data_IF_102444135408
#
_entry.id   IF_102444135408
#
_cell.length_a   1.000
_cell.length_b   1.000
_cell.length_c   1.000
_cell.angle_alpha   90.00
_cell.angle_beta   90.00
_cell.angle_gamma   90.00
#
_symmetry.space_group_name_H-M   'P 1'
#
loop_
_entity.id
_entity.type
_entity.pdbx_description
1 polymer ?
#
# COMPACT_ATOMS: atom_id res chain seq x y z
N UNK A 1 8.91 2.90 -8.74
CA UNK A 1 8.12 2.27 -8.89
C UNK A 1 7.45 1.42 -7.85
N UNK A 2 6.33 1.30 -7.12
CA UNK A 2 6.02 0.09 -6.52
C UNK A 2 5.14 -1.19 -7.38
N UNK A 3 5.68 -1.87 -6.89
CA UNK A 3 4.76 -3.28 -7.56
C UNK A 3 4.24 -3.99 -6.88
N UNK A 4 2.81 -4.19 -7.49
CA UNK A 4 2.25 -5.66 -6.57
C UNK A 4 3.19 -6.71 -6.55
N UNK A 5 2.52 -7.66 -5.39
CA UNK A 5 3.61 -8.82 -5.15
C UNK A 5 3.59 -9.74 -6.62
N UNK A 6 5.41 -9.84 -6.85
CA UNK A 6 5.88 -10.52 -7.83
C UNK A 6 6.08 -11.72 -7.88
N UNK A 7 6.13 -12.45 -6.62
CA UNK A 7 6.25 -13.65 -6.36
C UNK A 7 5.25 -14.76 -6.58
N UNK A 8 5.72 -15.74 -6.73
CA UNK A 8 4.97 -16.88 -7.46
C UNK A 8 3.78 -17.26 -6.33
N UNK A 9 2.91 -17.17 -7.06
CA UNK A 9 1.14 -17.15 -6.71
C UNK A 9 0.61 -18.48 -7.12
N UNK A 10 -0.51 -19.01 -6.12
CA UNK A 10 -1.32 -19.97 -6.70
C UNK A 10 -2.15 -19.40 -7.70
N UNK A 11 -2.52 -20.23 -8.80
CA UNK A 11 -2.90 -19.99 -10.20
C UNK A 11 -2.81 -19.38 -11.10
N UNK A 12 -3.26 -18.88 -12.33
CA UNK A 12 -2.78 -18.23 -13.12
C UNK A 12 -3.33 -16.32 -12.72
N UNK A 13 -3.89 -16.02 -12.14
CA UNK A 13 -4.63 -14.97 -12.20
C UNK A 13 -5.00 -14.00 -10.74
N UNK A 14 -4.04 -13.28 -10.27
CA UNK A 14 -3.95 -12.78 -9.04
C UNK A 14 -3.58 -11.27 -9.04
N UNK A 15 -3.76 -10.25 -7.91
CA UNK A 15 -2.80 -9.68 -7.48
C UNK A 15 -1.23 -9.91 -6.67
N UNK A 16 -1.06 -11.27 -6.31
CA UNK A 16 0.07 -11.98 -5.99
C UNK A 16 0.03 -11.97 -4.28
N UNK A 17 -1.31 -11.57 -3.52
CA UNK A 17 -1.17 -12.11 -1.94
C UNK A 17 -1.31 -12.99 -1.79
N UNK A 18 -1.74 -13.80 -2.64
CA UNK A 18 -2.15 -15.30 -2.57
C UNK A 18 -0.70 -16.25 -2.91
N UNK A 19 0.48 -15.54 -2.29
CA UNK A 19 2.23 -15.74 -2.71
C UNK A 19 2.09 -17.57 -2.30
N UNK A 20 2.83 -18.61 -3.21
CA UNK A 20 3.23 -19.34 -2.42
C UNK A 20 4.96 -20.25 -2.36
N UNK A 21 5.52 -19.35 -3.22
CA UNK A 21 6.85 -19.30 -3.03
C UNK A 21 7.66 -18.14 -3.58
N UNK A 22 7.68 -17.31 -2.34
CA UNK A 22 8.25 -16.00 -1.80
C UNK A 22 9.59 -15.52 -2.26
N UNK A 23 10.41 -16.36 -3.19
CA UNK A 23 12.05 -16.48 -3.46
C UNK A 23 11.98 -16.88 -4.96
N UNK A 24 10.90 -16.72 -5.83
CA UNK A 24 10.62 -17.63 -6.68
C UNK A 24 9.45 -16.07 -7.68
N UNK A 25 9.98 -15.72 -8.43
CA UNK A 25 9.45 -14.94 -9.52
C UNK A 25 8.39 -15.51 -10.74
N UNK A 26 6.69 -14.96 -10.49
CA UNK A 26 5.69 -15.67 -10.83
C UNK A 26 5.84 -15.52 -12.59
N UNK A 27 6.04 -16.64 -13.47
CA UNK A 27 5.57 -16.54 -15.03
C UNK A 27 4.95 -15.27 -15.64
N UNK A 28 4.26 -14.80 -14.91
CA UNK A 28 3.47 -13.73 -15.85
C UNK A 28 4.38 -12.42 -15.55
N UNK A 29 5.06 -12.24 -14.89
CA UNK A 29 6.33 -11.05 -15.01
C UNK A 29 7.40 -11.79 -16.16
N UNK A 30 7.56 -12.41 -16.73
CA UNK A 30 8.64 -13.43 -17.20
C UNK A 30 9.32 -14.13 -16.67
N UNK A 31 10.59 -13.78 -17.29
CA UNK A 31 12.13 -14.88 -16.75
C UNK A 31 12.77 -13.75 -15.95
N UNK A 32 13.29 -14.61 -15.08
CA UNK A 32 14.17 -13.42 -14.14
C UNK A 32 15.05 -12.49 -14.76
N UNK A 33 15.61 -13.22 -15.68
CA UNK A 33 16.52 -12.01 -16.46
C UNK A 33 15.87 -11.04 -17.16
N UNK A 34 14.28 -11.03 -17.60
CA UNK A 34 13.78 -10.32 -18.37
C UNK A 34 13.12 -9.15 -17.20
N UNK A 35 13.22 -9.43 -15.84
CA UNK A 35 12.75 -8.83 -14.74
C UNK A 35 14.15 -8.08 -14.17
N UNK A 36 15.15 -8.87 -14.04
CA UNK A 36 16.48 -7.68 -13.66
C UNK A 36 16.49 -6.79 -15.21
N UNK A 37 16.30 -6.73 -16.58
CA UNK A 37 16.35 -6.13 -17.18
C UNK A 37 15.65 -4.61 -16.76
N UNK A 38 14.32 -5.16 -16.65
CA UNK A 38 12.94 -4.26 -16.00
C UNK A 38 14.14 -2.96 -14.81
N UNK A 39 14.30 -3.59 -13.75
CA UNK A 39 14.59 -3.20 -12.80
C UNK A 39 15.98 -2.09 -13.15
N UNK A 40 17.23 -2.85 -14.38
CA UNK A 40 18.44 -1.92 -14.40
C UNK A 40 17.59 -0.97 -15.73
N UNK A 41 16.76 -0.98 -16.15
CA UNK A 41 16.42 -0.12 -16.78
C UNK A 41 15.42 1.00 -16.22
N UNK A 42 15.14 0.70 -15.05
CA UNK A 42 14.15 1.59 -14.09
C UNK A 42 15.39 2.15 -13.62
N UNK A 43 16.63 2.09 -12.77
CA UNK A 43 17.77 2.79 -12.62
C UNK A 43 18.44 3.47 -13.73
N UNK A 44 18.27 2.98 -14.85
CA UNK A 44 19.14 3.75 -15.95
C UNK A 44 18.68 5.21 -15.65
N UNK A 45 17.16 4.78 -15.53
CA UNK A 45 16.23 6.68 -15.47
C UNK A 45 15.86 6.95 -14.14
N UNK A 46 17.02 6.55 -13.26
CA UNK A 46 16.49 7.37 -11.75
C UNK A 46 15.34 6.87 -10.64
N UNK A 47 14.58 5.81 -11.04
CA UNK A 47 13.61 5.33 -10.96
C UNK A 47 14.10 4.01 -9.82
N UNK A 48 13.73 3.93 -8.20
CA UNK A 48 13.69 3.11 -7.62
C UNK A 48 12.62 1.77 -7.95
N UNK A 49 12.61 0.67 -7.43
CA UNK A 49 11.94 -0.19 -7.78
C UNK A 49 11.82 -1.06 -6.47
N UNK A 50 10.62 -0.62 -5.56
CA UNK A 50 10.07 -1.41 -4.36
C UNK A 50 8.77 -2.51 -4.67
N UNK A 51 9.11 -3.53 -4.13
CA UNK A 51 8.08 -4.53 -4.15
C UNK A 51 7.48 -5.04 -3.06
N UNK A 52 6.21 -4.92 -3.29
CA UNK A 52 4.88 -5.59 -2.48
C UNK A 52 5.23 -6.79 -2.36
N UNK A 53 5.37 -7.36 -0.62
CA UNK A 53 5.77 -8.58 -0.06
C UNK A 53 4.69 -9.19 1.05
N UNK A 54 4.02 -10.07 0.43
CA UNK A 54 2.87 -11.00 1.53
C UNK A 54 3.67 -11.74 2.30
N UNK A 55 4.30 -11.68 3.42
CA UNK A 55 5.10 -12.28 4.31
C UNK A 55 4.67 -12.96 5.50
N UNK A 56 3.57 -12.22 6.01
CA UNK A 56 2.27 -12.62 6.69
C UNK A 56 1.62 -13.80 6.54
N UNK A 57 1.73 -13.95 5.94
CA UNK A 57 1.04 -15.71 5.25
C UNK A 57 2.21 -16.08 4.23
N UNK A 58 1.29 -17.57 3.95
CA UNK A 58 1.72 -18.47 2.82
C UNK A 58 0.82 -19.24 2.38
N UNK A 59 0.30 -19.02 1.45
CA UNK A 59 -0.98 -20.25 0.58
C UNK A 59 -0.44 -21.22 0.52
N UNK A 60 -1.42 -22.36 0.53
CA UNK A 60 -1.49 -24.11 0.42
C UNK A 60 -0.52 -24.92 -0.58
N UNK A 61 0.34 -24.80 -1.24
CA UNK A 61 1.32 -25.00 -2.42
C UNK A 61 2.49 -24.64 -1.46
N UNK A 62 2.70 -23.86 -0.85
CA UNK A 62 4.18 -23.34 -0.08
C UNK A 62 4.78 -24.93 0.28
N UNK A 63 5.84 -24.71 0.38
CA UNK A 63 7.00 -26.02 0.48
C UNK A 63 6.83 -26.57 2.13
N UNK A 64 6.69 -25.17 2.79
CA UNK A 64 6.93 -25.37 4.35
C UNK A 64 5.63 -25.91 5.21
N UNK A 65 4.70 -25.18 4.61
CA UNK A 65 3.21 -25.93 5.04
C UNK A 65 3.23 -27.48 4.70
N UNK A 66 3.21 -27.27 2.86
CA UNK A 66 2.95 -28.96 2.83
C UNK A 66 4.19 -30.05 3.74
N UNK A 67 4.90 -29.64 4.09
CA UNK A 67 5.63 -30.83 4.63
C UNK A 67 5.64 -30.81 5.80
N UNK A 68 4.46 -30.28 6.74
CA UNK A 68 4.39 -30.57 8.21
C UNK A 68 2.88 -30.03 8.20
N UNK A 69 2.06 -30.45 7.31
CA UNK A 69 0.30 -29.97 7.23
C UNK A 69 -0.34 -31.57 8.07
N UNK A 70 -1.51 -30.99 8.47
CA UNK A 70 -2.47 -32.16 8.82
C UNK A 70 -3.49 -32.33 7.78
N UNK A 71 -3.45 -32.84 7.29
CA UNK A 71 -3.95 -33.91 6.36
C UNK A 71 -4.78 -35.33 6.17
N UNK A 72 -5.76 -35.01 7.24
CA UNK A 72 -6.77 -35.97 7.30
C UNK A 72 -7.08 -37.13 6.40
N UNK A 73 -7.55 -36.76 5.52
CA UNK A 73 -8.00 -37.39 4.15
C UNK A 73 -7.44 -37.34 3.34
N UNK A 74 -6.32 -37.10 2.79
CA UNK A 74 -5.24 -37.46 1.90
C UNK A 74 -5.61 -36.70 1.05
N UNK A 75 -6.30 -35.77 0.61
CA UNK A 75 -5.96 -35.14 -0.31
C UNK A 75 -4.81 -34.32 -0.83
N UNK A 76 -4.05 -34.21 0.27
CA UNK A 76 -2.83 -33.19 -0.20
C UNK A 76 -2.71 -32.01 0.01
N UNK A 77 -4.38 -31.92 0.85
CA UNK A 77 -4.27 -29.88 1.28
C UNK A 77 -4.74 -30.25 3.05
N UNK A 78 -4.16 -29.51 3.37
CA UNK A 78 -4.76 -28.82 5.24
C UNK A 78 -3.75 -28.08 5.69
N UNK A 79 -4.47 -27.57 6.98
CA UNK A 79 -3.65 -26.83 7.62
C UNK A 79 -2.32 -26.97 7.72
N UNK A 80 -1.81 -26.15 8.74
CA UNK A 80 -0.16 -26.59 9.09
C UNK A 80 -0.58 -27.73 10.87
N UNK A 81 0.51 -28.25 10.87
CA UNK A 81 0.18 -29.24 11.82
C UNK A 81 0.94 -28.40 12.74
N UNK A 82 0.61 -29.47 14.52
CA UNK A 82 1.38 -28.44 15.54
C UNK A 82 2.88 -28.71 15.65
N UNK A 83 3.15 -29.36 14.79
CA UNK A 83 4.67 -30.01 14.69
C UNK A 83 5.35 -28.57 13.59
N UNK A 84 4.43 -28.07 13.18
CA UNK A 84 4.74 -27.15 11.57
C UNK A 84 5.93 -25.90 12.55
N UNK A 85 7.35 -26.10 12.09
CA UNK A 85 8.14 -24.90 12.52
C UNK A 85 7.97 -23.40 11.85
N UNK A 86 7.12 -23.63 11.25
CA UNK A 86 7.26 -21.90 10.38
C UNK A 86 6.01 -21.58 10.75
N UNK A 87 5.05 -22.18 10.98
CA UNK A 87 3.20 -21.76 10.63
C UNK A 87 2.75 -21.73 12.24
N UNK A 88 1.36 -21.02 12.12
CA UNK A 88 0.81 -21.30 13.57
C UNK A 88 -0.18 -22.55 13.10
N UNK A 89 -0.86 -23.30 13.83
CA UNK A 89 -2.18 -23.79 13.46
C UNK A 89 -3.45 -23.21 13.28
N UNK A 90 -3.64 -21.65 13.90
CA UNK A 90 -4.78 -21.14 13.67
C UNK A 90 -4.06 -19.92 13.41
N UNK A 91 -4.54 -19.21 12.80
CA UNK A 91 -3.86 -17.38 13.02
C UNK A 91 -4.19 -16.79 14.27
N UNK A 92 -2.99 -16.02 14.63
CA UNK A 92 -2.91 -15.20 15.58
C UNK A 92 -3.01 -13.72 15.57
N UNK A 93 -3.67 -13.82 14.77
CA UNK A 93 -4.49 -11.85 14.33
C UNK A 93 -5.59 -12.27 13.62
N UNK A 94 -6.50 -10.98 13.85
CA UNK A 94 -7.45 -11.15 12.43
C UNK A 94 -6.64 -10.71 11.01
N UNK A 95 -7.54 -11.15 9.82
CA UNK A 95 -7.62 -10.18 8.61
C UNK A 95 -6.41 -11.68 7.90
N UNK A 96 -6.57 -12.53 8.69
CA UNK A 96 -5.25 -13.97 7.93
C UNK A 96 -6.30 -14.67 6.62
N UNK A 97 -5.46 -14.67 5.75
CA UNK A 97 -5.89 -15.35 4.76
C UNK A 97 -4.26 -16.67 4.64
N UNK A 98 -4.94 -17.63 4.23
CA UNK A 98 -3.69 -18.98 3.79
C UNK A 98 -3.05 -19.11 5.24
N UNK A 99 -2.29 -20.07 5.19
CA UNK A 99 -1.06 -20.29 7.00
C UNK A 99 -0.49 -19.75 7.26
N UNK A 100 -0.90 -18.67 8.37
CA UNK A 100 0.29 -17.87 9.41
C UNK A 100 0.92 -18.32 9.75
N UNK A 101 1.97 -16.92 9.30
CA UNK A 101 3.85 -17.44 9.44
C UNK A 101 3.97 -17.15 11.44
N UNK A 102 4.34 -17.84 11.76
CA UNK A 102 4.88 -17.65 13.32
C UNK A 102 5.89 -16.89 13.28
N UNK A 103 5.99 -15.44 13.36
CA UNK A 103 7.44 -14.98 13.68
C UNK A 103 7.77 -14.60 14.66
N UNK A 104 7.65 -15.18 15.85
CA UNK A 104 8.72 -15.99 17.06
C UNK A 104 9.56 -16.78 16.91
N UNK A 105 9.23 -17.49 15.74
CA UNK A 105 9.84 -19.47 15.57
C UNK A 105 11.46 -18.45 14.81
N UNK A 106 12.67 -18.96 15.00
CA UNK A 106 14.09 -18.78 14.15
C UNK A 106 14.14 -19.48 13.12
N UNK A 107 13.21 -19.97 12.53
CA UNK A 107 12.97 -20.42 11.30
C UNK A 107 12.22 -19.78 10.20
N UNK A 108 11.38 -19.25 11.47
CA UNK A 108 10.80 -18.44 10.23
C UNK A 108 11.51 -16.99 9.89
N UNK A 109 11.67 -16.91 10.82
CA UNK A 109 12.88 -15.60 11.21
C UNK A 109 14.03 -15.33 10.16
N UNK A 110 14.89 -16.73 10.35
CA UNK A 110 15.67 -17.10 9.01
C UNK A 110 15.48 -17.30 7.64
N UNK A 111 13.97 -17.58 7.31
CA UNK A 111 13.39 -17.91 6.05
C UNK A 111 13.03 -16.64 5.44
N UNK A 112 12.37 -15.64 5.96
CA UNK A 112 12.04 -14.16 5.52
C UNK A 112 13.27 -13.35 5.39
N UNK A 113 14.61 -13.13 6.19
CA UNK A 113 15.49 -12.71 6.31
C UNK A 113 16.96 -13.29 4.56
N UNK A 114 16.61 -14.79 4.38
CA UNK A 114 16.16 -15.28 2.76
C UNK A 114 15.82 -14.76 1.81
N UNK A 115 14.41 -14.83 2.23
CA UNK A 115 13.55 -14.05 0.83
C UNK A 115 13.92 -12.32 1.18
N UNK A 116 14.29 -12.10 1.85
CA UNK A 116 14.97 -10.29 1.79
C UNK A 116 16.41 -10.11 0.84
N UNK A 117 16.91 -11.21 1.42
CA UNK A 117 18.48 -11.38 0.88
C UNK A 117 18.61 -11.71 -0.49
N UNK A 118 17.35 -12.52 -0.85
CA UNK A 118 17.51 -12.37 -2.37
C UNK A 118 16.85 -11.56 -3.79
N UNK A 119 16.05 -10.90 -2.88
CA UNK A 119 15.76 -9.79 -3.68
C UNK A 119 16.38 -8.38 -3.90
N UNK A 120 17.01 -8.42 -2.67
CA UNK A 120 18.08 -7.47 -2.59
C UNK A 120 19.13 -7.61 -2.85
N UNK A 121 20.14 -8.62 -2.75
CA UNK A 121 21.45 -8.95 -3.57
C UNK A 121 21.07 -9.56 -4.89
N UNK A 122 20.19 -10.47 -5.58
CA UNK A 122 20.09 -11.11 -6.48
C UNK A 122 19.34 -9.92 -7.98
N UNK A 123 18.17 -9.46 -7.25
CA UNK A 123 17.63 -9.03 -8.22
C UNK A 123 17.95 -7.15 -8.32
N UNK A 124 18.31 -6.72 -7.32
CA UNK A 124 18.84 -5.20 -6.49
C UNK A 124 17.75 -4.52 -6.69
N UNK A 125 16.87 -4.71 -5.72
CA UNK A 125 15.63 -3.81 -5.96
C UNK A 125 16.08 -3.01 -4.45
N UNK A 126 15.57 -1.64 -4.16
CA UNK A 126 15.71 -0.59 -3.74
C UNK A 126 14.43 -0.71 -2.35
N UNK A 127 13.89 -2.01 -2.63
CA UNK A 127 12.77 -1.58 -1.03
C UNK A 127 11.90 -2.77 -1.37
N UNK A 128 10.79 -2.92 -0.02
CA UNK A 128 10.02 -3.65 0.06
C UNK A 128 8.84 -2.62 0.57
N UNK A 129 7.26 -3.03 0.24
CA UNK A 129 6.16 -2.38 0.57
C UNK A 129 5.93 -3.63 1.62
N UNK A 130 5.57 -4.30 2.45
CA UNK A 130 5.34 -5.11 3.82
C UNK A 130 3.87 -4.80 3.89
N UNK A 131 3.04 -6.16 2.66
CA UNK A 131 1.70 -6.52 3.31
C UNK A 131 1.41 -6.98 4.83
N UNK A 132 0.25 -6.29 4.83
CA UNK A 132 -0.51 -6.62 6.66
C UNK A 132 0.19 -7.10 7.51
N UNK A 133 1.08 -6.11 8.18
CA UNK A 133 2.08 -5.97 8.82
C UNK A 133 1.39 -6.03 10.33
N UNK A 134 -0.19 -6.14 10.38
CA UNK A 134 -0.29 -6.22 12.01
C UNK A 134 -0.51 -8.46 11.97
N UNK A 135 0.16 -9.00 10.87
CA UNK A 135 -0.10 -10.37 10.89
C UNK A 135 1.34 -11.02 11.83
N UNK A 136 1.90 -9.93 11.92
CA UNK A 136 3.55 -10.09 12.54
C UNK A 136 3.16 -10.47 13.88
N UNK A 137 1.94 -10.40 14.79
CA UNK A 137 1.93 -10.63 16.43
C UNK A 137 1.58 -11.93 16.70
N UNK A 138 2.02 -12.80 17.77
CA UNK A 138 1.31 -14.23 18.19
C UNK A 138 0.44 -13.55 19.52
N UNK A 139 0.47 -12.39 19.71
CA UNK A 139 -0.70 -11.93 20.82
C UNK A 139 -1.96 -12.17 20.87
N UNK A 140 -2.34 -12.11 19.36
CA UNK A 140 -3.97 -11.95 19.43
C UNK A 140 -4.78 -13.40 19.08
N UNK A 141 -4.66 -14.24 19.85
CA UNK A 141 -5.26 -15.97 19.49
C UNK A 141 -7.08 -15.40 19.16
N UNK A 142 -7.48 -16.51 18.60
CA UNK A 142 -9.20 -16.44 18.26
C UNK A 142 -10.02 -16.28 19.76
N UNK A 143 -9.59 -16.68 20.77
CA UNK A 143 -9.64 -16.71 22.30
C UNK A 143 -9.29 -15.50 23.12
N UNK A 144 -8.26 -14.74 22.36
CA UNK A 144 -8.22 -13.49 23.41
C UNK A 144 -9.31 -12.48 23.92
N UNK A 145 -9.31 -11.83 24.87
CA UNK A 145 -10.19 -11.40 25.95
C UNK A 145 -10.36 -9.97 24.94
N UNK A 146 -11.47 -9.47 24.84
CA UNK A 146 -11.63 -8.36 23.64
C UNK A 146 -11.94 -8.49 22.72
N UNK A 147 -11.64 -9.85 21.89
CA UNK A 147 -12.06 -10.22 20.58
C UNK A 147 -10.56 -9.85 19.62
N UNK A 148 -10.33 -11.51 18.93
CA UNK A 148 -9.32 -10.82 18.45
C UNK A 148 -9.09 -9.51 17.48
N UNK A 149 -9.41 -9.32 16.61
CA UNK A 149 -9.52 -7.77 15.39
C UNK A 149 -9.25 -7.01 16.44
N UNK A 150 -9.89 -6.98 17.74
CA UNK A 150 -9.04 -5.55 18.47
C UNK A 150 -7.93 -5.60 18.98
N UNK A 151 -8.01 -7.00 19.50
CA UNK A 151 -6.34 -7.46 20.12
C UNK A 151 -5.42 -6.93 18.54
N UNK A 152 -5.60 -7.29 17.98
CA UNK A 152 -4.61 -7.12 16.19
C UNK A 152 -4.94 -5.92 16.48
N UNK A 153 -6.02 -4.88 16.53
CA UNK A 153 -5.79 -3.50 15.93
C UNK A 153 -5.15 -2.73 17.02
N UNK A 154 -5.02 -3.26 18.20
CA UNK A 154 -4.05 -2.39 19.41
C UNK A 154 -2.46 -2.61 19.19
N UNK A 155 -2.12 -1.85 19.98
CA UNK A 155 -0.05 -2.09 19.40
C UNK A 155 0.11 -3.63 20.04
N UNK A 156 1.16 -3.67 19.65
CA UNK A 156 1.60 -5.38 19.77
C UNK A 156 3.09 -5.70 20.49
N UNK A 157 3.93 -5.43 21.30
CA UNK A 157 5.39 -5.26 21.10
C UNK A 157 6.17 -6.26 20.54
N UNK A 158 5.19 -7.34 20.39
CA UNK A 158 6.13 -8.90 19.74
C UNK A 158 6.04 -8.61 18.54
N UNK A 159 5.28 -8.10 17.46
CA UNK A 159 5.56 -7.47 16.01
C UNK A 159 5.98 -6.11 16.22
N UNK A 160 6.48 -5.68 17.07
CA UNK A 160 6.73 -3.75 17.05
C UNK A 160 8.67 -4.36 16.72
N UNK A 161 8.96 -4.85 17.28
CA UNK A 161 10.68 -5.80 17.86
C UNK A 161 10.99 -6.84 16.46
N UNK A 162 9.90 -7.83 16.04
CA UNK A 162 10.74 -8.73 14.79
C UNK A 162 10.21 -7.77 13.75
N UNK A 163 9.62 -6.46 13.27
CA UNK A 163 9.83 -5.79 11.88
C UNK A 163 10.95 -5.12 12.35
N UNK A 164 11.07 -4.37 13.19
CA UNK A 164 12.67 -3.92 13.02
C UNK A 164 13.63 -4.48 13.17
N UNK A 165 13.50 -6.05 13.53
CA UNK A 165 14.62 -7.00 13.31
C UNK A 165 15.06 -7.23 11.78
N UNK A 166 13.65 -7.58 10.58
CA UNK A 166 13.51 -7.59 9.40
C UNK A 166 13.84 -5.88 9.09
N UNK A 167 13.90 -4.91 8.98
CA UNK A 167 14.14 -3.76 8.63
C UNK A 167 15.92 -3.59 8.91
N UNK A 168 16.35 -3.71 9.47
CA UNK A 168 18.47 -3.63 10.16
C UNK A 168 18.22 -4.54 9.23
N UNK A 169 17.93 -5.89 9.05
CA UNK A 169 18.38 -6.69 8.16
C UNK A 169 18.72 -6.24 6.84
N UNK A 170 17.83 -5.86 6.21
CA UNK A 170 17.65 -5.37 4.84
C UNK A 170 18.29 -3.50 4.90
N UNK A 171 18.61 -3.07 5.85
CA UNK A 171 19.62 -1.83 5.90
C UNK A 171 21.02 -2.59 6.20
N UNK A 172 20.92 -3.68 6.56
CA UNK A 172 22.46 -4.50 6.57
C UNK A 172 22.78 -4.68 5.55
N UNK A 173 21.76 -4.96 4.21
CA UNK A 173 22.21 -5.19 3.02
C UNK A 173 22.33 -4.39 1.99
N UNK A 174 21.32 -3.50 2.60
CA UNK A 174 21.63 -1.45 1.78
C UNK A 174 21.59 -0.83 2.71
N UNK A 175 22.17 0.15 3.06
CA UNK A 175 21.69 1.31 3.91
C UNK A 175 20.98 2.49 3.21
N UNK A 176 20.49 2.22 2.22
CA UNK A 176 19.57 3.29 1.34
C UNK A 176 17.98 2.59 1.35
N UNK A 177 17.97 1.02 1.34
CA UNK A 177 16.62 0.55 1.15
C UNK A 177 15.21 1.04 1.95
N UNK A 178 14.13 1.29 1.26
CA UNK A 178 13.20 1.61 1.63
C UNK A 178 12.35 0.59 2.13
N UNK A 179 12.07 0.62 3.51
CA UNK A 179 11.26 0.09 4.07
C UNK A 179 9.71 0.81 4.29
N UNK A 180 8.82 0.08 3.93
CA UNK A 180 7.69 0.74 3.73
C UNK A 180 6.55 -0.37 4.66
N UNK A 181 6.13 -0.25 5.19
CA UNK A 181 4.98 -0.58 6.38
C UNK A 181 3.65 -0.45 5.96
N UNK A 182 2.26 -1.57 4.86
CA UNK A 182 1.39 -1.47 5.31
C UNK A 182 0.77 -1.82 6.89
N UNK A 183 0.27 -0.60 8.05
CA UNK A 183 0.19 -0.84 8.94
C UNK A 183 -1.48 -0.64 9.60
N UNK A 184 -1.78 0.33 8.90
CA UNK A 184 -3.44 1.56 9.37
C UNK A 184 -3.48 0.44 10.88
N UNK A 185 -2.56 0.99 11.54
CA UNK A 185 -2.86 0.49 12.87
C UNK A 185 -3.26 1.59 14.10
N UNK A 186 -2.67 1.64 15.21
CA UNK A 186 -2.37 2.88 15.93
C UNK A 186 -1.57 3.79 15.64
N UNK A 187 -1.64 4.95 15.69
CA UNK A 187 -0.60 6.04 15.62
C UNK A 187 0.50 5.55 16.50
N UNK A 188 0.18 5.11 18.05
CA UNK A 188 1.46 5.31 19.13
C UNK A 188 2.12 3.87 18.88
N UNK A 189 2.04 3.01 17.52
CA UNK A 189 2.78 1.59 17.34
C UNK A 189 4.12 2.34 16.22
N UNK A 190 2.65 2.58 14.60
CA UNK A 190 3.57 3.08 14.26
C UNK A 190 4.62 4.74 13.86
N UNK A 191 4.34 5.05 15.12
CA UNK A 191 5.14 6.00 15.76
C UNK A 191 6.62 5.51 16.28
N UNK A 192 6.59 4.08 16.69
CA UNK A 192 7.94 2.64 17.33
C UNK A 192 8.84 2.81 15.29
N UNK A 193 8.21 2.61 14.79
CA UNK A 193 8.83 2.02 13.41
C UNK A 193 9.29 3.29 12.63
N UNK A 194 8.66 4.36 12.26
CA UNK A 194 8.45 5.81 11.62
C UNK A 194 9.60 6.61 12.55
N UNK A 195 10.03 6.24 13.45
CA UNK A 195 11.31 7.15 14.36
C UNK A 195 11.75 6.38 14.60
N UNK A 196 12.17 5.09 14.35
CA UNK A 196 13.27 4.20 14.00
C UNK A 196 14.54 4.04 13.85
N UNK A 197 15.97 4.51 14.71
CA UNK A 197 17.14 5.17 13.75
C UNK A 197 16.91 5.99 12.70
N UNK A 198 16.26 6.97 13.23
CA UNK A 198 15.72 7.84 12.33
C UNK A 198 16.74 9.20 12.38
N UNK A 199 18.07 9.20 13.83
CA UNK A 199 19.24 10.56 13.60
C UNK A 199 19.89 9.63 13.05
N UNK A 200 20.07 8.43 12.27
CA UNK A 200 21.26 8.05 11.57
C UNK A 200 21.77 8.72 10.39
N UNK A 201 22.74 8.53 9.78
CA UNK A 201 23.45 8.82 8.38
C UNK A 201 23.77 7.52 7.54
N UNK A 202 22.82 7.60 6.71
CA UNK A 202 21.66 7.83 5.75
C UNK A 202 20.57 7.66 7.15
N UNK A 203 19.57 8.62 7.55
CA UNK A 203 18.84 8.41 8.15
C UNK A 203 17.77 7.07 7.87
N UNK A 204 17.42 6.59 8.62
CA UNK A 204 16.24 5.72 8.35
C UNK A 204 14.67 5.55 9.06
N UNK A 205 14.48 4.93 9.53
CA UNK A 205 12.69 4.88 9.48
C UNK A 205 12.33 4.47 8.37
N UNK A 206 11.25 3.68 9.17
CA UNK A 206 10.24 3.16 8.59
C UNK A 206 9.10 3.67 7.88
N UNK A 207 8.79 3.96 6.68
CA UNK A 207 7.17 4.64 5.65
C UNK A 207 6.55 3.64 6.06
N UNK A 208 5.51 4.66 6.88
CA UNK A 208 3.90 4.14 7.13
C UNK A 208 2.95 4.70 6.09
N UNK A 209 2.16 3.30 5.38
CA UNK A 209 1.12 3.98 4.67
C UNK A 209 0.27 4.81 5.31
N UNK A 210 -0.19 5.65 4.63
CA UNK A 210 -1.36 6.83 5.83
C UNK A 210 -2.66 6.62 4.48
N UNK A 211 -3.62 5.81 4.68
CA UNK A 211 -4.83 5.94 4.03
C UNK A 211 -5.64 7.34 4.28
N UNK A 212 -5.71 7.75 3.20
CA UNK A 212 -6.66 8.73 3.09
C UNK A 212 -7.90 8.96 1.96
N UNK A 213 -8.25 7.31 1.72
CA UNK A 213 -9.24 7.49 0.48
C UNK A 213 -10.60 7.93 1.14
N UNK A 214 -10.90 7.71 2.10
CA UNK A 214 -12.52 7.86 2.95
C UNK A 214 -12.82 9.77 2.18
N UNK A 215 -11.58 10.53 2.80
CA UNK A 215 -11.57 11.82 3.13
C UNK A 215 -11.07 12.54 1.49
N UNK A 216 -10.35 11.90 0.87
CA UNK A 216 -10.72 12.08 -0.30
C UNK A 216 -11.50 11.92 -1.54
N UNK A 217 -12.02 10.82 -1.06
CA UNK A 217 -13.75 10.65 -1.98
C UNK A 217 -14.54 11.48 -1.16
N UNK A 218 -14.81 11.87 0.23
CA UNK A 218 -15.42 13.02 -0.03
C UNK A 218 -15.33 14.17 -0.72
N UNK A 219 -14.00 14.58 -0.66
CA UNK A 219 -13.72 16.05 -1.51
C UNK A 219 -14.18 15.87 -2.72
N UNK A 220 -13.63 14.85 -3.43
CA UNK A 220 -14.14 15.06 -5.27
C UNK A 220 -15.35 15.06 -5.30
N UNK A 221 -16.36 14.24 -4.31
CA UNK A 221 -17.64 14.09 -4.39
C UNK A 221 -18.07 15.52 -4.22
N UNK A 222 -17.58 16.72 -3.40
CA UNK A 222 -18.30 17.54 -3.32
C UNK A 222 -18.41 17.69 -1.95
N UNK A 223 -18.12 17.16 -0.97
CA UNK A 223 -18.79 17.35 0.08
C UNK A 223 -17.44 17.84 1.50
N UNK A 224 -18.34 18.98 2.15
CA UNK A 224 -17.26 19.85 3.23
C UNK A 224 -17.12 18.93 4.09
N UNK A 225 -17.20 17.55 4.44
CA UNK A 225 -17.28 16.66 5.78
C UNK A 225 -15.26 16.60 5.73
N UNK A 226 -14.95 16.51 4.97
CA UNK A 226 -13.55 15.48 4.35
C UNK A 226 -12.30 16.76 5.24
N UNK A 227 -11.65 15.58 5.94
CA UNK A 227 -10.41 16.18 6.33
C UNK A 227 -9.17 15.81 5.94
N UNK A 228 -8.48 16.94 5.79
CA UNK A 228 -7.04 16.51 4.45
C UNK A 228 -5.19 16.66 5.70
N UNK A 229 -5.65 17.03 6.49
CA UNK A 229 -4.64 16.66 7.90
C UNK A 229 -3.93 15.24 7.93
N UNK A 230 -4.48 14.35 7.94
CA UNK A 230 -3.50 13.28 8.08
C UNK A 230 -3.25 12.75 6.73
N UNK A 231 -2.95 13.13 6.00
CA UNK A 231 -2.10 13.53 4.42
C UNK A 231 -0.65 13.56 4.90
N UNK A 232 -0.21 14.50 5.98
CA UNK A 232 0.64 14.26 6.05
C UNK A 232 1.18 13.93 7.57
N UNK A 233 2.32 13.66 7.45
CA UNK A 233 3.22 13.21 8.70
C UNK A 233 2.94 13.66 10.50
N UNK A 234 3.20 15.11 10.13
CA UNK A 234 2.77 15.86 11.16
C UNK A 234 1.70 15.16 12.31
N UNK A 235 0.40 14.68 11.66
CA UNK A 235 -0.88 14.48 12.50
C UNK A 235 -0.70 12.74 12.89
N UNK A 236 0.20 12.01 12.44
CA UNK A 236 0.76 10.64 13.12
C UNK A 236 1.86 10.95 14.09
N UNK A 237 2.08 12.09 14.64
CA UNK A 237 3.01 12.36 15.15
C UNK A 237 4.67 12.24 14.82
N UNK A 238 4.86 11.75 14.03
CA UNK A 238 6.20 10.89 12.93
C UNK A 238 6.96 12.44 13.09
N UNK A 239 8.39 11.83 13.68
CA UNK A 239 9.59 13.15 13.75
C UNK A 239 9.91 13.77 11.94
N UNK A 240 10.16 12.98 11.38
CA UNK A 240 10.01 13.02 9.77
C UNK A 240 9.24 12.63 8.95
N UNK A 241 9.16 12.90 8.04
CA UNK A 241 8.26 12.56 6.76
C UNK A 241 8.44 11.35 6.62
N UNK A 242 7.66 10.25 7.23
CA UNK A 242 7.99 8.89 7.13
C UNK A 242 6.39 8.44 7.01
N UNK A 243 5.65 9.27 6.33
CA UNK A 243 4.37 8.63 6.17
C UNK A 243 4.24 8.55 4.49
N UNK A 244 4.05 7.75 3.82
CA UNK A 244 3.85 7.53 2.70
C UNK A 244 1.97 7.88 2.38
N UNK A 245 0.99 8.73 2.38
CA UNK A 245 0.43 9.16 2.24
C UNK A 245 -0.71 9.20 0.75
N UNK A 246 -1.77 8.41 1.01
CA UNK A 246 -2.58 8.33 -0.71
C UNK A 246 -4.21 8.51 -0.31
N UNK A 247 -4.55 8.74 -1.63
CA UNK A 247 -6.21 8.91 -1.79
C UNK A 247 -6.67 7.46 -2.43
N UNK A 248 -5.73 7.11 -3.14
CA UNK A 248 -6.29 5.22 -3.34
C UNK A 248 -5.19 4.80 -3.65
N UNK A 249 -6.16 3.09 -3.46
CA UNK A 249 -5.00 1.93 -3.57
C UNK A 249 -5.75 0.73 -4.55
N UNK A 250 -5.09 -0.28 -4.74
CA UNK A 250 -5.50 -1.58 -5.23
C UNK A 250 -6.86 -1.99 -4.39
N UNK A 251 -6.88 -1.68 -2.92
CA UNK A 251 -7.80 -2.30 -1.76
C UNK A 251 -9.32 -1.25 -1.96
N UNK A 252 -9.14 0.11 -2.05
CA UNK A 252 -10.13 1.04 -1.87
C UNK A 252 -10.85 1.51 -3.34
N UNK A 253 -11.64 1.66 -3.33
CA UNK A 253 -12.76 2.01 -4.44
C UNK A 253 -12.41 3.41 -4.87
N UNK A 254 -12.18 3.61 -6.29
CA UNK A 254 -11.83 4.84 -6.68
C UNK A 254 -12.40 5.92 -6.84
N UNK A 255 -11.85 7.24 -6.47
CA UNK A 255 -12.45 8.63 -6.02
C UNK A 255 -13.05 8.98 -7.05
N UNK A 256 -12.70 8.57 -8.43
CA UNK A 256 -13.46 9.06 -9.42
C UNK A 256 -15.09 7.93 -9.44
N UNK A 257 -15.09 7.09 -9.22
CA UNK A 257 -16.05 6.13 -8.93
C UNK A 257 -17.19 6.97 -8.46
N UNK A 258 -16.62 6.60 -6.87
CA UNK A 258 -17.40 6.90 -5.56
C UNK A 258 -17.79 8.48 -6.06
N UNK A 259 -17.11 9.46 -7.08
CA UNK A 259 -17.65 10.98 -7.02
C UNK A 259 -18.87 10.79 -8.26
N UNK A 260 -18.98 9.56 -8.96
CA UNK A 260 -19.77 9.75 -10.08
C UNK A 260 -20.79 9.16 -9.82
N UNK A 261 -21.01 8.22 -9.11
CA UNK A 261 -21.86 7.47 -8.75
C UNK A 261 -22.85 7.74 -7.16
N UNK A 262 -22.12 8.27 -6.41
CA UNK A 262 -22.74 8.51 -5.02
C UNK A 262 -22.24 10.24 -4.56
N UNK A 263 -21.68 10.85 -5.74
CA UNK A 263 -21.38 12.44 -5.52
C UNK A 263 -22.57 13.33 -5.44
N UNK A 264 -22.19 14.51 -4.99
CA UNK A 264 -23.13 15.48 -4.78
C UNK A 264 -24.09 15.44 -5.82
N UNK A 265 -25.18 15.82 -5.88
CA UNK A 265 -26.53 16.24 -6.99
C UNK A 265 -26.50 17.97 -7.09
N UNK A 266 -26.30 18.55 -6.37
CA UNK A 266 -26.69 19.75 -5.94
C UNK A 266 -25.23 20.92 -6.42
N UNK A 267 -25.44 22.21 -6.37
CA UNK A 267 -24.81 23.08 -6.73
C UNK A 267 -24.31 23.41 -8.36
N UNK A 268 -23.20 24.36 -8.04
CA UNK A 268 -22.92 24.79 -9.77
C UNK A 268 -22.32 23.68 -10.73
N UNK A 269 -21.76 22.38 -10.01
CA UNK A 269 -20.94 21.09 -10.55
C UNK A 269 -21.44 20.70 -9.68
N UNK A 270 -22.04 19.75 -9.54
CA UNK A 270 -22.57 18.35 -9.43
C UNK A 270 -21.47 17.27 -10.16
N UNK A 271 -21.41 16.04 -9.01
CA UNK A 271 -20.02 15.32 -9.45
C UNK A 271 -21.38 13.53 -9.47
N UNK A 272 -22.15 13.66 -9.48
CA UNK A 272 -23.36 12.26 -9.57
C UNK A 272 -23.40 12.71 -11.16
N UNK A 273 -23.15 11.02 -11.51
CA UNK A 273 -23.70 10.78 -13.21
C UNK A 273 -23.13 12.16 -13.79
N UNK A 274 -21.91 12.86 -13.59
CA UNK A 274 -21.13 14.31 -14.30
C UNK A 274 -19.94 13.32 -14.68
N UNK A 275 -19.65 12.80 -15.18
CA UNK A 275 -17.97 12.35 -15.67
C UNK A 275 -17.07 14.14 -16.03
N UNK A 276 -17.57 14.89 -16.57
CA UNK A 276 -16.54 16.35 -16.76
C UNK A 276 -16.62 17.00 -15.87
N UNK A 277 -17.37 16.83 -14.57
CA UNK A 277 -17.50 17.96 -13.29
C UNK A 277 -16.35 16.65 -12.59
N UNK A 278 -16.59 15.42 -12.67
CA UNK A 278 -15.30 14.63 -11.72
C UNK A 278 -14.29 15.07 -12.74
N UNK A 279 -13.79 14.61 -13.36
CA UNK A 279 -12.20 15.08 -14.02
C UNK A 279 -12.17 16.00 -13.87
N UNK A 280 -12.54 17.50 -13.76
CA UNK A 280 -12.41 18.76 -13.40
C UNK A 280 -11.13 19.10 -12.56
N UNK A 281 -11.99 18.16 -11.40
CA UNK A 281 -11.94 18.12 -10.31
C UNK A 281 -10.23 17.58 -9.53
N UNK A 282 -10.20 16.65 -10.40
CA UNK A 282 -9.08 15.64 -10.19
C UNK A 282 -7.81 16.67 -10.09
N UNK A 283 -7.37 17.53 -11.02
CA UNK A 283 -6.14 18.43 -10.51
C UNK A 283 -6.15 19.39 -9.47
N UNK A 284 -7.52 19.43 -8.72
CA UNK A 284 -7.50 19.77 -7.17
C UNK A 284 -7.12 19.09 -6.15
N UNK A 285 -7.89 17.56 -5.99
CA UNK A 285 -7.42 16.71 -5.79
C UNK A 285 -5.79 16.41 -5.64
N UNK A 286 -5.35 16.53 -6.97
CA UNK A 286 -3.67 15.90 -6.70
C UNK A 286 -2.83 17.42 -5.91
N UNK A 287 -3.54 18.96 -6.24
CA UNK A 287 -3.33 19.88 -5.02
C UNK A 287 -3.52 19.50 -3.61
N UNK A 288 -4.24 19.50 -3.34
CA UNK A 288 -4.37 18.77 -1.73
C UNK A 288 -3.57 17.84 -1.37
N UNK A 289 -3.57 16.72 -2.11
CA UNK A 289 -2.62 15.51 -1.94
C UNK A 289 -1.23 15.44 -1.93
N UNK A 290 -0.56 15.71 -3.66
CA UNK A 290 0.62 15.76 -3.70
C UNK A 290 1.64 17.00 -3.14
N UNK A 291 0.64 18.10 -2.84
CA UNK A 291 2.22 18.96 -2.36
C UNK A 291 2.14 19.43 -0.94
N UNK A 292 1.38 18.48 -0.20
CA UNK A 292 1.56 17.83 1.30
C UNK A 292 3.20 17.53 1.05
N UNK A 293 4.17 18.33 2.46
CA UNK A 293 5.36 17.37 2.06
C UNK A 293 5.78 15.98 2.40
N UNK A 294 6.56 14.69 1.94
CA UNK A 294 6.84 13.85 2.20
C UNK A 294 6.43 13.29 1.31
N UNK A 295 6.68 11.50 0.90
CA UNK A 295 6.19 10.58 0.14
C UNK A 295 4.70 10.46 -0.29
N UNK A 296 4.64 10.81 -1.57
CA UNK A 296 2.73 10.39 -1.52
C UNK A 296 3.27 8.93 -2.52
N UNK A 297 2.10 8.15 -2.33
CA UNK A 297 1.50 6.97 -3.49
C UNK A 297 0.68 7.36 -4.16
N UNK A 298 0.49 7.00 -5.37
CA UNK A 298 -0.43 7.43 -6.51
C UNK A 298 -0.44 5.90 -7.10
N UNK A 299 -1.63 5.83 -6.88
CA UNK A 299 -2.13 4.55 -7.88
C UNK A 299 -2.68 4.25 -9.31
N UNK A 300 -2.13 3.66 -9.94
CA UNK A 300 -2.14 3.54 -11.53
C UNK A 300 -3.66 3.89 -12.30
N UNK A 301 -3.30 5.30 -13.13
CA UNK A 301 -4.35 5.73 -13.94
C UNK A 301 -4.91 6.59 -12.91
N UNK A 302 -4.94 6.96 -11.69
CA UNK A 302 -5.59 8.03 -10.92
C UNK A 302 -5.12 9.31 -11.77
N UNK A 303 -3.79 9.41 -11.71
CA UNK A 303 -3.29 10.50 -12.67
C UNK A 303 -4.11 10.65 -14.05
N UNK A 304 -4.59 9.93 -14.76
CA UNK A 304 -5.51 9.93 -15.43
C UNK A 304 -7.35 9.93 -15.54
N UNK A 305 -8.28 10.00 -14.12
CA UNK A 305 -9.03 10.10 -13.76
C UNK A 305 -9.52 8.68 -13.97
N UNK A 306 -8.98 7.56 -13.37
CA UNK A 306 -9.71 6.48 -13.91
C UNK A 306 -11.17 6.60 -12.82
N UNK A 307 -12.06 5.83 -13.74
CA UNK A 307 -13.63 5.96 -12.95
C UNK A 307 -14.22 4.74 -12.92
N UNK A 308 -13.29 3.42 -13.77
CA UNK A 308 -13.69 1.82 -13.14
C UNK A 308 -13.79 1.58 -12.06
N UNK A 309 -14.18 1.18 -11.44
CA UNK A 309 -14.71 0.20 -10.27
C UNK A 309 -13.59 -0.75 -9.72
N UNK A 310 -13.38 -0.49 -8.98
CA UNK A 310 -11.86 -1.69 -8.68
C UNK A 310 -12.78 -3.37 -8.62
N UNK A 311 -14.38 -3.14 -8.34
CA UNK A 311 -15.17 -4.28 -8.73
C UNK A 311 -15.99 -4.17 -9.92
N UNK A 312 -15.20 -4.00 -11.54
CA UNK A 312 -15.13 -3.89 -12.57
C UNK A 312 -14.56 -5.46 -13.17
N UNK A 313 -15.47 -6.40 -13.44
CA UNK A 313 -15.41 -7.49 -14.42
C UNK A 313 -14.97 -7.34 -15.72
N UNK A 314 -14.07 -8.61 -16.24
CA UNK A 314 -13.91 -9.00 -16.90
C UNK A 314 -14.96 -8.51 -18.35
N UNK A 315 -16.13 -8.58 -18.30
CA UNK A 315 -17.07 -8.34 -19.05
C UNK A 315 -17.50 -6.60 -19.06
N UNK A 316 -16.85 -6.04 -18.37
CA UNK A 316 -17.20 -4.51 -17.74
C UNK A 316 -18.35 -4.45 -16.83
N UNK A 317 -19.17 -5.37 -16.21
CA UNK A 317 -20.10 -5.15 -15.10
C UNK A 317 -19.28 -4.83 -13.89
N UNK A 318 -20.06 -4.51 -12.95
CA UNK A 318 -19.56 -4.38 -11.43
C UNK A 318 -20.28 -5.16 -10.86
N UNK A 319 -19.99 -5.66 -10.31
CA UNK A 319 -19.98 -6.64 -9.10
C UNK A 319 -19.54 -6.73 -7.71
N UNK A 320 -19.61 -5.24 -7.05
CA UNK A 320 -19.75 -5.21 -5.45
C UNK A 320 -20.26 -6.08 -4.70
N UNK A 321 -19.29 -6.97 -4.07
CA UNK A 321 -19.32 -7.78 -3.05
C UNK A 321 -20.26 -7.33 -1.85
N UNK A 322 -21.54 -8.20 -1.70
CA UNK A 322 -22.23 -8.09 -0.33
C UNK A 322 -22.04 -8.89 0.47
N UNK A 323 -21.21 -9.15 1.88
CA UNK A 323 -21.13 -9.76 2.67
C UNK A 323 -20.36 -10.94 2.38
N UNK A 324 -19.66 -10.95 1.25
CA UNK A 324 -18.49 -11.99 0.83
C UNK A 324 -19.13 -12.64 0.13
N UNK A 325 -19.90 -12.57 -1.05
CA UNK A 325 -20.91 -12.98 -2.01
C UNK A 325 -19.35 -13.99 -2.82
N UNK A 326 -19.87 -14.91 -3.57
CA UNK A 326 -19.25 -15.41 -4.43
C UNK A 326 -19.72 -14.45 -5.60
N UNK A 327 -18.67 -14.48 -6.58
CA UNK A 327 -18.40 -13.58 -7.89
C UNK A 327 -17.57 -12.18 -7.57
N UNK A 328 -16.85 -11.99 -6.61
CA UNK A 328 -16.03 -10.57 -6.59
C UNK A 328 -15.27 -10.43 -7.50
N UNK A 329 -15.13 -9.48 -8.09
CA UNK A 329 -14.25 -8.88 -9.90
C UNK A 329 -13.22 -8.30 -9.09
N UNK A 330 -12.99 -8.19 -7.96
CA UNK A 330 -11.82 -7.24 -6.99
C UNK A 330 -10.68 -7.78 -7.49
N UNK A 331 -10.82 -9.39 -7.10
CA UNK A 331 -9.10 -9.89 -7.78
C UNK A 331 -9.51 -10.28 -8.90
N UNK A 332 -10.18 -10.03 -9.62
CA UNK A 332 -10.28 -10.82 -11.50
C UNK A 332 -9.20 -9.85 -12.30
N UNK A 333 -8.53 -10.29 -13.21
CA UNK A 333 -7.98 -9.46 -13.90
C UNK A 333 -8.70 -8.41 -15.02
N UNK A 334 -8.33 -7.37 -14.36
CA UNK A 334 -8.80 -5.65 -15.36
C UNK A 334 -8.57 -5.86 -16.50
N UNK A 335 -8.75 -5.41 -17.78
CA UNK A 335 -8.66 -4.45 -18.66
C UNK A 335 -8.73 -3.33 -18.47
N UNK A 336 -7.26 -2.85 -19.27
CA UNK A 336 -6.25 -1.91 -19.13
C UNK A 336 -7.28 -0.51 -19.75
N UNK A 337 -8.27 0.15 -19.61
CA UNK A 337 -9.00 1.22 -20.65
C UNK A 337 -8.09 2.32 -20.91
N UNK A 338 -7.16 2.71 -20.20
CA UNK A 338 -6.56 3.47 -21.06
C UNK A 338 -5.55 3.37 -22.18
N UNK A 339 -5.29 1.74 -22.18
CA UNK A 339 -4.42 1.36 -23.70
C UNK A 339 -5.51 1.39 -24.83
N UNK A 340 -6.92 0.96 -24.40
CA UNK A 340 -7.99 0.46 -25.46
C UNK A 340 -8.29 1.99 -25.92
N UNK A 341 -8.96 2.31 -24.77
CA UNK A 341 -9.44 3.81 -25.26
C UNK A 341 -8.63 5.36 -25.42
N UNK A 342 -7.32 5.14 -25.75
CA UNK A 342 -6.33 5.88 -25.63
C UNK A 342 -6.84 7.48 -24.84
N UNK A 343 -6.88 7.23 -23.43
CA UNK A 343 -6.95 8.10 -22.39
C UNK A 343 -6.19 9.23 -22.68
N UNK A 344 -4.82 9.43 -22.96
CA UNK A 344 -4.39 10.50 -23.29
C UNK A 344 -4.31 11.13 -24.01
N UNK A 345 -4.94 11.11 -25.34
CA UNK A 345 -6.12 11.48 -26.52
C UNK A 345 -7.08 12.33 -25.78
N UNK A 346 -7.63 12.15 -25.29
CA UNK A 346 -8.92 12.86 -24.25
C UNK A 346 -8.35 14.24 -23.20
N UNK A 347 -8.65 15.19 -24.04
CA UNK A 347 -7.81 16.66 -23.17
C UNK A 347 -8.37 16.59 -21.99
N UNK A 348 -9.61 16.30 -21.22
CA UNK A 348 -9.61 16.15 -20.03
C UNK A 348 -8.66 15.47 -19.30
N UNK A 349 -8.22 14.65 -19.44
CA UNK A 349 -7.90 13.27 -18.84
C UNK A 349 -5.97 13.89 -18.86
N UNK A 350 -5.62 14.15 -20.32
CA UNK A 350 -4.37 14.34 -20.51
C UNK A 350 -3.80 16.10 -19.67
N UNK A 351 -5.12 17.04 -18.91
CA UNK A 351 -5.02 18.01 -18.48
C UNK A 351 -5.06 17.51 -17.19
N UNK A 352 -5.10 16.59 -16.28
CA UNK A 352 -4.84 15.81 -15.19
C UNK A 352 -3.82 15.49 -15.19
N UNK A 353 -3.43 14.79 -16.16
CA UNK A 353 -1.69 14.05 -16.30
C UNK A 353 -0.75 15.16 -16.04
N UNK A 354 -1.16 16.21 -16.88
CA UNK A 354 -0.09 17.45 -17.25
C UNK A 354 -0.34 18.42 -15.62
N UNK A 355 -1.23 18.39 -14.58
CA UNK A 355 -1.37 19.55 -13.46
C UNK A 355 -0.33 18.54 -12.64
N UNK A 356 -0.76 17.10 -12.17
CA UNK A 356 -0.17 16.51 -11.52
C UNK A 356 1.35 16.08 -11.76
N UNK A 357 1.77 15.82 -13.30
CA UNK A 357 3.15 16.17 -13.69
C UNK A 357 3.86 17.54 -13.31
N UNK A 358 3.35 18.35 -13.46
CA UNK A 358 3.64 20.19 -12.77
C UNK A 358 3.73 19.72 -10.97
N UNK A 359 2.86 19.71 -10.80
CA UNK A 359 2.68 19.74 -8.99
C UNK A 359 3.81 18.67 -8.50
N UNK A 360 4.58 17.53 -9.20
CA UNK A 360 5.34 16.70 -9.15
C UNK A 360 6.22 17.37 -8.97
N UNK A 361 6.63 18.03 -10.41
CA UNK A 361 7.90 19.03 -10.53
C UNK A 361 8.27 19.86 -10.02
N UNK A 362 7.31 20.67 -9.19
CA UNK A 362 7.27 21.81 -8.09
C UNK A 362 8.14 21.19 -7.23
N UNK A 363 7.19 20.26 -6.47
CA UNK A 363 7.42 19.41 -5.05
C UNK A 363 8.80 18.67 -5.32
N UNK A 364 9.08 18.51 -6.29
CA UNK A 364 11.11 18.02 -6.65
C UNK A 364 12.00 19.12 -6.19
N UNK A 365 11.84 20.23 -7.11
CA UNK A 365 12.21 21.43 -7.81
C UNK A 365 12.75 22.22 -6.35
N UNK A 366 11.74 22.86 -5.93
CA UNK A 366 11.41 23.79 -4.43
C UNK A 366 11.93 23.56 -3.37
N UNK A 367 13.39 23.39 -2.97
CA UNK A 367 13.78 22.79 -1.30
C UNK A 367 13.07 23.32 -0.73
N UNK A 368 11.75 23.88 -0.83
CA UNK A 368 10.65 24.26 0.59
C UNK A 368 9.73 23.38 0.62
N UNK A 369 9.41 22.16 -0.24
CA UNK A 369 9.63 20.73 0.36
C UNK A 369 9.62 20.76 1.18
N UNK A 370 10.96 20.52 0.86
CA UNK A 370 11.84 19.94 2.59
C UNK A 370 12.13 20.36 3.66
N UNK A 371 11.15 21.48 4.14
CA UNK A 371 10.60 21.95 5.28
C UNK A 371 9.67 21.49 5.37
N UNK A 372 8.82 22.53 6.69
CA UNK A 372 7.71 21.96 7.74
C UNK A 372 6.51 22.29 6.97
N UNK A 373 5.63 21.91 7.55
CA UNK A 373 3.96 22.53 6.82
C UNK A 373 3.27 22.77 7.80
N UNK A 374 1.86 23.57 7.72
CA UNK A 374 0.60 23.19 8.66
C UNK A 374 -0.29 23.16 7.78
N UNK A 375 -1.27 22.11 8.71
CA UNK A 375 -2.93 22.33 7.58
C UNK A 375 -3.46 22.87 9.02
N UNK A 376 -4.30 23.89 8.57
CA UNK A 376 -5.23 25.15 9.43
C UNK A 376 -6.14 25.51 8.68
N UNK A 377 -7.48 25.03 9.31
CA UNK A 377 -7.68 24.20 11.02
C UNK A 377 -7.81 22.67 10.79
N UNK A 378 -6.92 22.51 11.78
CA UNK A 378 -6.68 20.92 12.04
C UNK A 378 -8.09 20.52 12.34
N UNK A 379 -8.96 19.45 11.03
CA UNK A 379 -10.06 19.03 11.22
C UNK A 379 -11.29 19.89 10.66
N UNK A 380 -12.34 19.56 10.60
CA UNK A 380 -13.50 20.12 10.08
C UNK A 380 -13.26 20.42 8.38
N UNK A 381 -14.18 21.28 7.55
CA UNK A 381 -14.57 21.24 6.24
C UNK A 381 -12.91 21.66 5.54
N UNK A 382 -12.80 20.78 4.52
CA UNK A 382 -11.79 21.21 3.32
C UNK A 382 -11.58 22.17 2.92
N UNK A 383 -13.17 23.03 2.57
CA UNK A 383 -13.18 24.41 2.70
C UNK A 383 -12.62 25.35 3.17
N UNK A 384 -12.15 24.82 4.33
CA UNK A 384 -11.60 26.22 5.05
C UNK A 384 -9.81 25.69 5.62
N UNK A 385 -9.65 24.17 5.11
CA UNK A 385 -8.30 24.25 5.31
C UNK A 385 -7.18 24.69 4.35
N UNK A 386 -6.25 25.25 4.73
CA UNK A 386 -5.17 25.73 4.41
C UNK A 386 -3.75 25.07 4.51
N UNK A 387 -2.64 25.07 3.59
CA UNK A 387 -1.85 24.37 3.63
C UNK A 387 -0.73 24.91 3.89
N UNK A 388 0.08 25.55 4.53
CA UNK A 388 1.20 26.28 4.29
C UNK A 388 2.78 25.64 4.87
N UNK A 389 3.35 25.82 3.69
CA UNK A 389 4.67 25.05 3.17
C UNK A 389 5.92 26.41 3.51
N UNK A 390 6.67 25.60 4.27
CA UNK A 390 7.65 26.53 4.88
C UNK A 390 9.01 25.96 5.48
N UNK A 391 10.18 27.22 4.75
CA UNK A 391 11.33 26.29 5.50
C UNK A 391 11.93 27.34 6.04
N UNK A 392 12.34 27.64 7.25
CA UNK A 392 12.73 28.76 8.30
C UNK A 392 14.47 28.91 7.89
N UNK A 393 15.17 27.84 7.25
CA UNK A 393 16.39 28.17 6.15
C UNK A 393 16.61 28.81 4.71
N UNK A 394 15.45 29.00 4.42
CA UNK A 394 15.38 29.56 3.16
C UNK A 394 14.57 30.94 3.91
N UNK A 395 15.96 31.86 2.29
CA UNK A 395 14.90 33.39 2.11
C UNK A 395 14.03 33.54 1.73
N UNK A 396 13.01 34.38 3.40
CA UNK A 396 11.02 34.72 2.62
C UNK A 396 11.27 35.71 1.49
#
# INVERSE_FOLDING_TARGET
>A
IELMPVMEFEGNESWGYNTSFHMALDKFYGTSDKFKEFIDLCHQNGIAVILDVALNHAFGRNPMNRMWMNDPDGDGWGDPSSENPYFNTSAMHSYNVGSDFNHQQVRTKNYVKRVIKQWVEEFKIDGFRWDLTKGFTQNCPSNVSGGQENCTNMSQPDRIVVLQDYADYSWGLDPTHYVIFEHLGTDSEELQWANYRISETPSKGVMMWGKMTYDYSLLLAGNTGANISRMGHQAHGFSAKRLMGYAESHDEERLMYNAYTNGNTGGSKPTFENLDNCLARMSSIGAASLLIPGPKMIWHFADLGMENSIFTCTDGSVNTPSGGAAGDCKLATKPQPQWTNNWLGDLRRAKIYNDWAKMIALKIQEPVFEGNYTISPDGGSPVKQRVYIYDDALPS
#
